data_IF_374970721430
#
_entry.id   IF_374970721430
#
_cell.length_a   1.000
_cell.length_b   1.000
_cell.length_c   1.000
_cell.angle_alpha   90.00
_cell.angle_beta   90.00
_cell.angle_gamma   90.00
#
_symmetry.space_group_name_H-M   'P 1'
#
loop_
_entity.id
_entity.type
_entity.pdbx_description
1 polymer ?
#
# COMPACT_ATOMS: atom_id res chain seq x y z
N UNK A 1 43.65 34.42 -45.93
CA UNK A 1 43.19 35.66 -46.11
C UNK A 1 41.81 35.92 -45.96
N UNK A 2 41.66 36.44 -44.72
CA UNK A 2 40.63 36.50 -43.64
C UNK A 2 40.22 38.26 -43.69
N UNK A 3 38.97 38.52 -44.16
CA UNK A 3 38.57 39.91 -44.21
C UNK A 3 37.36 40.01 -44.16
N UNK A 4 35.91 40.57 -43.73
CA UNK A 4 36.65 40.94 -42.35
C UNK A 4 34.71 41.69 -42.22
N UNK A 5 34.24 41.83 -41.34
CA UNK A 5 33.23 43.09 -40.77
C UNK A 5 33.01 43.38 -39.22
N UNK A 6 33.54 44.21 -38.80
CA UNK A 6 33.52 45.52 -38.22
C UNK A 6 32.00 45.30 -37.01
N UNK A 7 32.79 46.72 -36.48
CA UNK A 7 31.82 47.73 -35.34
C UNK A 7 31.46 46.95 -33.94
N UNK A 8 32.11 47.46 -32.84
CA UNK A 8 31.69 48.58 -31.84
C UNK A 8 31.29 47.61 -30.41
N UNK A 9 32.46 47.84 -29.24
CA UNK A 9 31.94 48.29 -27.79
C UNK A 9 30.55 48.45 -27.52
N UNK A 10 30.77 48.38 -26.21
CA UNK A 10 29.85 49.10 -25.47
C UNK A 10 29.38 48.00 -24.30
N UNK A 11 30.31 48.70 -22.84
CA UNK A 11 30.26 47.93 -21.31
C UNK A 11 28.36 48.02 -21.03
N UNK A 12 28.61 47.14 -19.76
CA UNK A 12 27.37 46.90 -18.67
C UNK A 12 26.09 46.88 -18.87
N UNK A 13 25.57 46.13 -18.08
CA UNK A 13 24.49 46.32 -17.25
C UNK A 13 22.82 45.48 -17.33
N UNK A 14 23.01 44.56 -16.80
CA UNK A 14 21.04 44.16 -16.52
C UNK A 14 20.56 43.67 -17.58
N UNK A 15 20.23 42.65 -17.19
CA UNK A 15 18.67 42.29 -16.47
C UNK A 15 18.55 40.54 -16.25
N UNK A 16 18.59 40.52 -14.94
CA UNK A 16 17.92 38.78 -14.75
C UNK A 16 15.92 39.26 -15.12
N UNK A 17 16.37 37.94 -15.72
CA UNK A 17 15.07 37.74 -16.08
C UNK A 17 14.20 37.15 -15.03
N UNK A 18 13.55 38.06 -14.10
CA UNK A 18 12.41 38.02 -13.40
C UNK A 18 10.63 38.37 -14.22
N UNK A 19 10.04 36.95 -14.37
CA UNK A 19 8.89 37.24 -15.42
C UNK A 19 8.13 38.58 -14.96
N UNK A 20 7.78 39.14 -16.26
CA UNK A 20 6.43 40.55 -15.73
C UNK A 20 5.48 40.05 -15.15
N UNK A 21 4.73 41.05 -14.69
CA UNK A 21 3.37 40.90 -13.73
C UNK A 21 2.35 41.01 -14.87
N UNK A 22 1.46 39.51 -14.97
CA UNK A 22 0.34 39.78 -15.57
C UNK A 22 0.17 38.59 -16.52
N UNK A 23 1.08 37.19 -16.78
CA UNK A 23 0.33 36.00 -16.59
C UNK A 23 -0.10 35.05 -15.77
N UNK A 24 -1.42 34.59 -15.64
CA UNK A 24 -2.35 33.71 -15.14
C UNK A 24 -1.51 32.35 -14.54
N UNK A 25 -1.04 32.71 -13.07
CA UNK A 25 -0.62 31.73 -12.27
C UNK A 25 -1.68 30.41 -11.66
N UNK A 26 -2.90 30.60 -12.46
CA UNK A 26 -3.90 29.69 -12.55
C UNK A 26 -3.75 28.52 -13.43
N UNK A 27 -3.18 28.47 -14.06
CA UNK A 27 -3.08 26.98 -14.71
C UNK A 27 -1.70 25.83 -14.64
N UNK A 28 -0.74 26.58 -13.77
CA UNK A 28 0.14 25.83 -13.88
C UNK A 28 0.27 25.61 -12.16
N UNK A 29 -0.65 26.01 -11.67
CA UNK A 29 -1.38 25.21 -10.06
C UNK A 29 -2.01 24.39 -10.22
N UNK A 30 -2.84 23.94 -10.77
CA UNK A 30 -4.11 22.71 -11.70
C UNK A 30 -2.46 21.76 -11.88
N UNK A 31 -2.01 21.91 -12.70
CA UNK A 31 -1.17 20.71 -13.26
C UNK A 31 0.03 19.89 -12.49
N UNK A 32 0.33 21.08 -11.22
CA UNK A 32 1.41 20.59 -9.96
C UNK A 32 0.70 20.21 -9.36
N UNK A 33 -0.62 20.20 -9.15
CA UNK A 33 -1.39 19.83 -8.18
C UNK A 33 -2.02 18.32 -8.48
N UNK A 34 -2.47 18.08 -9.51
CA UNK A 34 -2.81 17.11 -10.45
C UNK A 34 -1.69 16.44 -10.87
N UNK A 35 -0.42 16.53 -10.62
CA UNK A 35 0.79 15.24 -10.90
C UNK A 35 0.92 14.89 -9.00
N UNK A 36 0.75 16.06 -8.07
CA UNK A 36 1.15 15.71 -6.78
C UNK A 36 0.23 14.51 -6.38
N UNK A 37 -1.24 14.86 -6.96
CA UNK A 37 -2.20 13.66 -6.60
C UNK A 37 -1.93 12.25 -7.32
N UNK A 38 -1.45 12.29 -8.65
CA UNK A 38 -1.21 10.71 -9.27
C UNK A 38 0.10 10.31 -8.40
N UNK A 39 1.10 10.88 -7.92
CA UNK A 39 2.77 10.73 -6.88
C UNK A 39 2.12 10.34 -5.57
N UNK A 40 0.90 10.41 -4.70
CA UNK A 40 0.76 10.12 -3.44
C UNK A 40 -0.14 8.75 -3.49
N UNK A 41 -0.58 8.41 -4.79
CA UNK A 41 -1.61 7.28 -4.97
C UNK A 41 -1.07 6.02 -5.06
N UNK A 42 0.38 6.40 -5.47
CA UNK A 42 1.10 5.42 -5.32
C UNK A 42 2.31 4.78 -4.38
N UNK A 43 1.86 5.39 -3.50
CA UNK A 43 2.23 5.27 -1.53
C UNK A 43 2.58 3.86 -1.73
N UNK A 44 2.79 2.47 -1.55
CA UNK A 44 2.82 1.31 -1.51
C UNK A 44 1.58 0.83 -1.03
N UNK A 45 0.98 0.15 -2.04
CA UNK A 45 -0.23 -1.10 -1.93
C UNK A 45 0.70 -1.94 -1.42
N UNK A 46 1.32 -2.22 0.42
CA UNK A 46 1.36 -3.30 0.73
C UNK A 46 0.55 -4.64 0.42
N UNK A 47 1.11 -5.65 0.11
CA UNK A 47 0.02 -6.88 -0.19
C UNK A 47 0.10 -7.54 1.18
N UNK A 48 -1.66 -7.79 1.57
CA UNK A 48 -2.46 -8.38 2.40
C UNK A 48 -2.04 -9.67 2.41
N UNK A 49 -1.78 -10.14 3.85
CA UNK A 49 -1.72 -11.26 4.05
C UNK A 49 -3.36 -12.12 3.37
N UNK A 50 -3.35 -13.41 2.67
CA UNK A 50 -4.25 -13.78 2.14
C UNK A 50 -5.17 -14.77 3.17
N UNK A 51 -4.71 -15.20 4.00
CA UNK A 51 -5.00 -15.82 5.35
C UNK A 51 -5.33 -15.08 6.69
N UNK A 52 -5.44 -13.78 6.70
CA UNK A 52 -5.69 -13.19 7.98
C UNK A 52 -5.69 -11.24 8.04
N UNK A 53 -5.25 -11.27 6.32
CA UNK A 53 -5.43 -9.68 6.41
C UNK A 53 -4.14 -8.53 6.92
N UNK A 54 -3.52 -9.46 7.60
CA UNK A 54 -2.18 -8.35 8.28
C UNK A 54 -1.20 -7.92 6.47
N UNK A 55 -0.79 -6.88 6.99
CA UNK A 55 0.05 -5.87 5.60
C UNK A 55 0.96 -6.77 5.89
N UNK A 56 2.14 -7.12 4.70
CA UNK A 56 3.29 -7.64 4.23
C UNK A 56 4.12 -6.80 3.62
N UNK A 57 5.08 -5.71 4.39
CA UNK A 57 5.64 -4.78 3.91
C UNK A 57 6.87 -4.98 3.46
N UNK A 58 7.19 -6.38 4.22
CA UNK A 58 9.01 -6.93 4.24
C UNK A 58 9.05 -8.41 4.06
N UNK A 59 10.13 -8.61 3.49
CA UNK A 59 10.46 -10.18 3.50
C UNK A 59 10.12 -11.00 4.90
N UNK A 60 10.69 -10.41 5.72
CA UNK A 60 10.30 -10.63 7.14
C UNK A 60 9.05 -11.15 7.75
N UNK A 61 8.27 -10.76 7.01
CA UNK A 61 6.81 -11.00 7.67
C UNK A 61 6.02 -12.20 6.46
N UNK A 62 6.55 -12.25 5.70
CA UNK A 62 5.99 -13.07 4.45
C UNK A 62 7.01 -14.98 5.33
N UNK A 63 5.71 -15.36 5.12
CA UNK A 63 6.47 -17.12 5.57
C UNK A 63 7.09 -17.63 4.83
N UNK A 64 8.12 -18.30 5.77
CA UNK A 64 9.57 -18.39 5.75
C UNK A 64 10.48 -17.60 4.78
N UNK A 65 10.19 -16.45 4.82
CA UNK A 65 10.68 -15.01 4.50
C UNK A 65 10.82 -15.28 2.60
N UNK A 66 10.01 -15.88 2.07
CA UNK A 66 9.52 -16.24 1.00
C UNK A 66 8.63 -14.75 0.23
N UNK A 67 8.99 -13.87 -0.59
CA UNK A 67 8.00 -13.00 -1.26
C UNK A 67 7.31 -13.56 -1.82
N UNK A 68 6.96 -14.60 -2.49
CA UNK A 68 5.90 -15.24 -3.07
C UNK A 68 5.04 -16.03 -2.58
N UNK A 69 5.02 -16.17 -1.17
CA UNK A 69 4.46 -16.79 -0.62
C UNK A 69 3.40 -16.02 -0.20
N UNK A 70 2.10 -15.58 -0.12
CA UNK A 70 0.97 -15.01 0.29
C UNK A 70 0.62 -14.92 1.84
N UNK A 71 1.50 -15.39 2.12
CA UNK A 71 0.61 -15.54 4.08
C UNK A 71 1.84 -15.02 4.69
N UNK A 72 1.61 -14.66 5.97
CA UNK A 72 2.19 -13.69 6.71
C UNK A 72 2.84 -15.25 7.91
N UNK A 73 4.03 -14.74 8.46
CA UNK A 73 4.68 -15.71 9.65
C UNK A 73 3.91 -16.13 10.31
N UNK A 74 2.81 -15.39 10.93
CA UNK A 74 1.79 -15.80 11.80
C UNK A 74 1.03 -16.88 11.16
N UNK A 75 0.69 -17.09 9.90
CA UNK A 75 -0.06 -17.63 9.57
C UNK A 75 0.37 -19.08 8.73
N UNK A 76 1.85 -19.22 8.57
CA UNK A 76 2.53 -20.22 8.36
C UNK A 76 3.67 -20.94 8.91
N UNK A 77 3.49 -22.31 9.02
CA UNK A 77 4.82 -22.95 9.80
C UNK A 77 5.92 -22.68 9.60
N UNK A 78 7.27 -22.97 9.82
CA UNK A 78 8.21 -22.83 9.82
C UNK A 78 9.11 -23.01 8.01
N UNK A 79 7.92 -23.61 7.14
CA UNK A 79 8.42 -24.01 5.55
C UNK A 79 7.57 -23.26 5.38
N UNK A 80 6.70 -22.51 5.86
CA UNK A 80 6.02 -21.38 4.69
C UNK A 80 4.67 -21.90 4.29
N UNK A 81 4.48 -23.04 5.01
CA UNK A 81 3.00 -23.81 4.74
C UNK A 81 1.90 -22.93 5.65
N UNK A 82 0.75 -23.07 4.96
CA UNK A 82 -0.32 -22.35 5.74
C UNK A 82 -0.76 -22.94 6.66
N UNK A 83 -1.19 -22.69 8.11
CA UNK A 83 -1.44 -23.52 9.29
C UNK A 83 -3.28 -23.78 8.66
N UNK A 84 -3.47 -25.39 9.79
CA UNK A 84 -4.64 -25.44 9.76
C UNK A 84 -5.89 -24.71 10.18
N UNK A 85 -7.12 -24.17 9.40
CA UNK A 85 -8.35 -23.12 9.71
C UNK A 85 -8.66 -23.04 10.95
N UNK A 86 -8.69 -24.46 11.59
CA UNK A 86 -8.98 -24.32 13.49
C UNK A 86 -7.99 -23.32 13.28
N UNK A 87 -6.93 -23.62 13.50
CA UNK A 87 -6.05 -23.32 14.63
C UNK A 87 -5.52 -21.63 13.94
N UNK A 88 -6.09 -21.27 12.91
CA UNK A 88 -5.94 -19.84 12.61
C UNK A 88 -7.45 -18.99 13.01
N UNK A 89 -8.45 -19.94 13.21
CA UNK A 89 -9.84 -19.22 13.96
C UNK A 89 -9.34 -19.43 15.21
N UNK A 90 -9.14 -20.18 15.85
CA UNK A 90 -8.58 -20.07 17.35
C UNK A 90 -8.21 -18.46 17.50
N UNK A 91 -6.82 -18.70 16.92
CA UNK A 91 -6.32 -17.61 17.32
C UNK A 91 -6.71 -16.13 16.89
N UNK A 92 -7.68 -16.40 16.09
CA UNK A 92 -8.27 -14.80 15.78
C UNK A 92 -9.90 -14.38 16.70
N UNK A 93 -10.73 -15.47 17.02
CA UNK A 93 -10.82 -15.59 18.39
C UNK A 93 -10.62 -15.01 19.37
N UNK A 94 -9.56 -15.50 19.60
CA UNK A 94 -8.53 -15.54 20.79
C UNK A 94 -8.23 -14.05 20.48
N UNK A 95 -7.32 -13.61 19.96
CA UNK A 95 -7.40 -11.75 19.54
C UNK A 95 -8.79 -11.21 19.46
N UNK A 96 -9.75 -11.66 18.79
CA UNK A 96 -11.05 -10.58 18.88
C UNK A 96 -11.20 -10.50 20.41
N UNK A 97 -11.32 -11.52 21.17
CA UNK A 97 -11.80 -11.31 22.71
C UNK A 97 -10.68 -10.68 23.22
N UNK A 98 -9.18 -10.63 23.30
CA UNK A 98 -8.36 -9.65 23.86
C UNK A 98 -8.15 -8.14 23.75
N UNK A 99 -8.32 -8.36 22.44
CA UNK A 99 -8.29 -6.70 21.79
C UNK A 99 -9.18 -5.93 21.27
N UNK A 100 -10.54 -6.56 21.34
CA UNK A 100 -11.90 -5.81 21.11
C UNK A 100 -12.97 -6.43 21.85
N UNK A 101 -12.24 -6.83 22.88
CA UNK A 101 -13.34 -6.45 24.01
C UNK A 101 -14.48 -7.62 23.92
N UNK A 102 -14.90 -8.49 22.69
CA UNK A 102 -16.28 -9.41 22.00
C UNK A 102 -15.68 -10.58 23.61
N UNK A 103 -17.01 -10.83 23.49
CA UNK A 103 -17.51 -11.89 24.34
C UNK A 103 -17.35 -13.02 23.40
N UNK A 104 -16.92 -14.51 23.66
CA UNK A 104 -16.55 -15.55 23.03
C UNK A 104 -17.64 -15.97 21.67
N UNK A 105 -19.26 -15.65 21.92
CA UNK A 105 -20.03 -15.79 21.36
C UNK A 105 -19.61 -14.95 19.83
N UNK A 106 -19.74 -13.38 20.28
CA UNK A 106 -19.05 -12.13 19.50
C UNK A 106 -17.93 -12.28 18.39
N UNK A 107 -17.01 -12.89 19.31
CA UNK A 107 -15.52 -13.46 18.65
C UNK A 107 -15.81 -14.58 17.57
N UNK A 108 -16.40 -15.37 18.10
CA UNK A 108 -16.80 -16.48 17.22
C UNK A 108 -17.44 -16.31 15.55
N UNK A 109 -18.45 -15.25 15.93
CA UNK A 109 -19.23 -14.77 14.94
C UNK A 109 -18.21 -14.04 13.77
N UNK A 110 -17.59 -12.86 14.62
CA UNK A 110 -16.56 -11.83 14.28
C UNK A 110 -15.69 -12.69 12.90
N UNK A 111 -14.63 -14.00 13.90
CA UNK A 111 -13.63 -14.57 13.17
C UNK A 111 -14.32 -15.48 11.65
N UNK A 112 -15.66 -15.99 11.85
CA UNK A 112 -16.00 -16.20 10.60
C UNK A 112 -16.45 -15.34 9.44
N UNK A 113 -16.77 -14.33 10.00
CA UNK A 113 -17.19 -12.94 8.88
C UNK A 113 -15.88 -12.64 8.32
N UNK A 114 -14.82 -12.07 9.30
CA UNK A 114 -13.37 -12.14 8.28
C UNK A 114 -12.90 -13.15 7.65
N UNK A 115 -12.88 -14.54 8.08
CA UNK A 115 -12.32 -15.42 7.29
C UNK A 115 -13.38 -15.39 6.33
N UNK A 116 -14.37 -15.62 6.29
CA UNK A 116 -15.46 -15.78 4.75
C UNK A 116 -14.62 -14.07 3.78
N UNK A 117 -14.03 -13.39 4.29
CA UNK A 117 -13.57 -12.09 3.79
C UNK A 117 -12.22 -12.79 2.42
N UNK A 118 -11.63 -13.63 3.42
CA UNK A 118 -10.32 -14.23 3.03
C UNK A 118 -10.14 -14.61 2.18
N UNK A 119 -9.21 -14.88 1.08
CA UNK A 119 -8.86 -15.80 -0.05
C UNK A 119 -8.92 -17.30 0.29
N UNK A 120 -7.99 -17.28 1.04
CA UNK A 120 -7.83 -18.70 1.76
C UNK A 120 -8.78 -19.61 2.30
N UNK A 121 -10.02 -19.00 2.99
CA UNK A 121 -10.97 -19.62 3.57
C UNK A 121 -12.33 -19.30 2.85
N UNK A 122 -12.61 -18.30 1.91
CA UNK A 122 -14.02 -17.88 1.62
C UNK A 122 -14.80 -19.49 0.94
N UNK A 123 -14.60 -20.07 0.41
CA UNK A 123 -14.85 -21.05 0.04
C UNK A 123 -15.04 -21.92 1.07
N UNK A 124 -14.52 -22.23 2.25
CA UNK A 124 -14.65 -23.03 3.44
C UNK A 124 -16.09 -22.37 3.92
N UNK A 125 -15.69 -21.48 4.82
CA UNK A 125 -16.77 -20.33 5.09
C UNK A 125 -18.05 -20.95 4.54
N UNK A 126 -18.43 -20.40 3.12
CA UNK A 126 -19.41 -20.47 2.06
C UNK A 126 -19.98 -21.91 2.58
N UNK A 127 -19.40 -22.88 2.82
CA UNK A 127 -19.81 -24.26 2.69
C UNK A 127 -20.19 -24.30 4.09
N UNK A 128 -19.71 -23.92 5.33
CA UNK A 128 -20.35 -24.10 6.28
C UNK A 128 -21.56 -23.32 6.69
N UNK A 129 -21.86 -21.68 5.76
CA UNK A 129 -23.15 -21.10 6.05
C UNK A 129 -23.96 -21.38 5.05
N UNK A 130 -23.86 -22.21 3.67
CA UNK A 130 -25.00 -22.90 3.25
C UNK A 130 -25.30 -24.12 3.75
N UNK A 131 -25.48 -24.42 4.68
CA UNK A 131 -25.96 -25.79 5.54
C UNK A 131 -27.51 -25.34 6.04
#
# INVERSE_FOLDING_TARGET
MTGGCRIINGLAERALLLPRRGEDASKYGYLVSLRLLVLVNAMSLAMQCESCGRPLASREEHGAQDLDNPYCIHCTDLKGKLLPFEKVYDDLVASAMQTRWMNKEQAEKYALEEMGRWPAWKDRVDKMLKR
#
